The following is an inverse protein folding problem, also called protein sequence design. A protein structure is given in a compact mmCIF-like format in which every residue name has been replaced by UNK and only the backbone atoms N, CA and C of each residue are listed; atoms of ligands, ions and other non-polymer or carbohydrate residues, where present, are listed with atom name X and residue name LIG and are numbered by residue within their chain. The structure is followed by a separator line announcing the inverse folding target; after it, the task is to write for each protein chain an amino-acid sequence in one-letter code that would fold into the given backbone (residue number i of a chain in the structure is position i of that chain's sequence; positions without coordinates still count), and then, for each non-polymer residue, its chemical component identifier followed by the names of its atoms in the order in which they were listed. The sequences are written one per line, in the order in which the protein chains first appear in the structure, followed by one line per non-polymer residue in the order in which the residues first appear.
data_IF_026005128325
#
_entry.id   IF_026005128325
#
_cell.length_a   1.000
_cell.length_b   1.000
_cell.length_c   1.000
_cell.angle_alpha   90.00
_cell.angle_beta   90.00
_cell.angle_gamma   90.00
#
_symmetry.space_group_name_H-M   'P 1'
#
loop_
_entity.id
_entity.type
_entity.pdbx_description
1 polymer ?
#
# COMPACT_ATOMS: atom_id res chain seq x y z
N UNK A 1 22.98 64.50 -17.89
CA UNK A 1 22.94 63.34 -18.33
C UNK A 1 22.91 62.41 -17.67
N UNK A 2 22.12 61.01 -18.44
CA UNK A 2 21.36 60.24 -17.85
C UNK A 2 22.58 59.06 -17.36
N UNK A 3 22.04 58.62 -15.83
CA UNK A 3 23.01 57.91 -15.52
C UNK A 3 22.30 56.73 -14.66
N UNK A 4 21.26 55.39 -15.33
CA UNK A 4 20.84 54.69 -14.98
C UNK A 4 21.66 53.43 -13.82
N UNK A 5 21.49 53.67 -12.30
CA UNK A 5 22.06 52.89 -11.58
C UNK A 5 21.33 51.29 -11.90
N UNK A 6 21.24 50.52 -12.02
CA UNK A 6 20.62 49.34 -12.50
C UNK A 6 20.18 48.74 -11.30
N UNK A 7 18.96 48.52 -10.70
CA UNK A 7 19.00 47.54 -10.03
C UNK A 7 18.97 46.23 -9.84
N UNK A 8 20.50 45.43 -9.44
CA UNK A 8 20.57 43.89 -9.15
C UNK A 8 19.13 43.40 -8.66
N UNK A 9 18.48 43.06 -9.28
CA UNK A 9 17.16 42.08 -8.68
C UNK A 9 17.82 40.78 -8.98
N UNK A 10 18.46 39.94 -7.37
CA UNK A 10 19.34 38.74 -7.17
C UNK A 10 17.84 38.17 -7.11
N UNK A 11 17.70 37.65 -8.08
CA UNK A 11 16.46 36.07 -8.11
C UNK A 11 17.27 35.43 -7.13
N UNK A 12 16.28 35.23 -5.93
CA UNK A 12 16.68 33.95 -4.99
C UNK A 12 15.97 32.96 -5.99
N UNK A 13 17.39 31.93 -6.25
CA UNK A 13 17.08 30.71 -6.65
C UNK A 13 16.15 30.30 -5.63
N UNK A 14 14.95 29.34 -5.82
CA UNK A 14 14.46 28.39 -4.74
C UNK A 14 14.98 27.29 -5.00
N UNK A 15 15.77 27.20 -3.37
CA UNK A 15 16.27 25.64 -3.07
C UNK A 15 15.32 25.06 -2.90
N UNK A 16 15.74 24.21 -4.17
CA UNK A 16 15.37 22.64 -4.64
C UNK A 16 15.84 21.68 -3.41
N UNK A 17 14.73 21.50 -2.27
CA UNK A 17 15.28 20.90 -1.23
C UNK A 17 15.17 19.13 -1.70
N UNK A 18 16.38 18.71 -2.30
CA UNK A 18 16.23 17.21 -2.32
C UNK A 18 15.81 16.34 -0.69
N UNK A 19 14.81 15.94 -0.55
CA UNK A 19 14.53 15.37 0.71
C UNK A 19 13.32 14.96 0.71
N UNK A 20 12.55 14.60 0.56
CA UNK A 20 11.60 14.21 0.88
C UNK A 20 10.88 13.11 0.09
N UNK A 21 11.53 12.35 -1.21
CA UNK A 21 10.29 10.83 -1.15
C UNK A 21 11.70 9.51 -0.72
N UNK A 22 10.66 9.32 0.09
CA UNK A 22 11.50 7.64 0.46
C UNK A 22 12.27 7.14 -1.00
N UNK A 23 13.82 6.30 -0.09
CA UNK A 23 14.35 5.76 -0.70
C UNK A 23 13.70 4.84 -2.03
N UNK A 24 13.37 4.60 -3.30
CA UNK A 24 12.73 3.70 -4.13
C UNK A 24 12.63 2.28 -3.77
N UNK A 25 13.52 1.40 -2.98
CA UNK A 25 13.59 0.71 -2.62
C UNK A 25 13.65 0.10 -0.89
N UNK A 26 13.08 1.25 -0.34
CA UNK A 26 12.44 1.13 0.93
C UNK A 26 11.06 -0.06 0.75
N UNK A 27 11.15 -1.08 2.23
CA UNK A 27 9.75 -1.61 1.48
C UNK A 27 8.46 -0.81 2.05
N UNK A 28 7.72 -1.47 1.51
CA UNK A 28 6.50 -0.36 2.31
C UNK A 28 6.11 -0.72 4.07
N UNK A 29 5.63 0.35 4.56
CA UNK A 29 5.20 0.19 6.23
C UNK A 29 4.85 -0.73 6.65
N UNK A 30 4.70 -1.41 7.65
CA UNK A 30 4.59 -2.89 7.68
C UNK A 30 2.93 -2.70 7.89
N UNK A 31 2.10 -1.79 8.37
CA UNK A 31 1.00 -1.53 8.07
C UNK A 31 0.32 -1.61 6.74
N UNK A 32 0.81 -0.97 6.16
CA UNK A 32 0.79 -0.76 4.46
C UNK A 32 0.94 -2.09 3.54
N UNK A 33 1.91 -3.18 4.01
CA UNK A 33 2.36 -4.44 3.57
C UNK A 33 1.34 -5.25 4.51
N UNK A 34 0.97 -5.26 5.60
CA UNK A 34 0.14 -5.86 5.79
C UNK A 34 -1.73 -5.67 5.31
N UNK A 35 -1.94 -4.68 5.35
CA UNK A 35 -3.51 -4.31 4.49
C UNK A 35 -3.65 -4.80 2.99
N UNK A 36 -2.29 -4.47 2.84
CA UNK A 36 -2.03 -5.45 0.90
C UNK A 36 -2.47 -6.59 1.52
N UNK A 37 -1.56 -7.45 1.76
CA UNK A 37 -1.83 -8.97 2.22
C UNK A 37 -2.96 -9.77 2.06
N UNK A 38 -4.03 -8.86 3.13
CA UNK A 38 -5.17 -9.00 3.59
C UNK A 38 -5.84 -8.89 2.45
N UNK A 39 -5.75 -7.80 1.80
CA UNK A 39 -6.65 -7.33 0.71
C UNK A 39 -6.85 -8.24 -0.59
N UNK A 40 -5.23 -8.75 -0.96
CA UNK A 40 -5.27 -9.42 -2.16
C UNK A 40 -6.21 -10.99 -1.63
N UNK A 41 -6.11 -11.09 -0.64
CA UNK A 41 -7.04 -12.75 -0.25
C UNK A 41 -8.75 -12.37 0.20
N UNK A 42 -8.79 -11.01 0.42
CA UNK A 42 -10.58 -10.51 0.75
C UNK A 42 -10.76 -10.34 -0.89
N UNK A 43 -10.01 -9.53 -1.88
CA UNK A 43 -10.66 -9.60 -2.73
C UNK A 43 -10.44 -10.76 -3.76
N UNK A 44 -10.01 -11.99 -3.51
CA UNK A 44 -9.83 -12.93 -4.55
C UNK A 44 -8.82 -12.39 -5.48
N UNK A 45 -7.18 -11.45 -5.52
CA UNK A 45 -6.89 -11.50 -6.41
C UNK A 45 -5.55 -12.66 -7.11
N UNK A 46 -6.32 -13.69 -6.03
CA UNK A 46 -5.72 -15.49 -5.94
C UNK A 46 -6.19 -16.24 -5.32
N UNK A 47 -5.82 -17.36 -5.32
CA UNK A 47 -6.65 -18.37 -4.96
C UNK A 47 -5.95 -18.40 -3.60
N UNK A 48 -5.56 -17.81 -2.93
CA UNK A 48 -5.40 -17.60 -1.22
C UNK A 48 -6.62 -17.10 -1.07
N UNK A 49 -7.29 -17.77 -0.05
CA UNK A 49 -8.55 -17.60 0.89
C UNK A 49 -7.69 -16.45 2.01
N UNK A 50 -8.71 -15.76 2.86
CA UNK A 50 -8.58 -14.78 3.80
C UNK A 50 -7.65 -15.70 5.46
N UNK A 51 -8.28 -17.09 5.71
CA UNK A 51 -7.73 -17.58 6.54
C UNK A 51 -6.14 -18.06 6.39
N UNK A 52 -6.12 -18.62 5.27
CA UNK A 52 -4.99 -18.91 4.94
C UNK A 52 -3.73 -17.40 4.49
N UNK A 53 -3.78 -16.86 4.54
CA UNK A 53 -3.45 -15.22 4.45
C UNK A 53 -2.85 -15.19 5.93
N UNK A 54 -4.18 -14.71 6.37
CA UNK A 54 -3.79 -14.84 7.78
C UNK A 54 -2.62 -15.89 8.87
N UNK A 55 -2.83 -16.88 8.56
CA UNK A 55 -2.12 -17.98 8.64
C UNK A 55 -0.53 -18.21 8.45
N UNK A 56 -0.27 -17.44 7.17
CA UNK A 56 0.74 -17.64 6.33
C UNK A 56 1.59 -16.48 6.18
N UNK A 57 0.82 -15.12 6.21
CA UNK A 57 1.15 -14.19 5.59
C UNK A 57 2.59 -13.89 5.54
N UNK A 58 3.51 -14.39 7.13
CA UNK A 58 5.00 -14.16 6.79
C UNK A 58 5.75 -15.02 5.78
N UNK A 59 4.94 -16.15 4.99
CA UNK A 59 5.69 -16.43 3.83
C UNK A 59 5.39 -15.70 3.17
N UNK A 60 5.15 -14.54 2.80
CA UNK A 60 4.82 -13.67 2.10
C UNK A 60 5.88 -12.66 1.50
N UNK A 61 6.33 -12.26 3.24
CA UNK A 61 7.52 -10.95 3.54
C UNK A 61 8.96 -11.14 2.95
N UNK A 62 9.54 -12.34 3.11
CA UNK A 62 10.48 -12.83 2.90
C UNK A 62 11.60 -12.60 2.91
N UNK A 63 11.34 -12.00 4.38
CA UNK A 63 12.54 -11.38 5.47
C UNK A 63 12.90 -10.42 5.39
N UNK A 64 12.21 -9.79 4.56
CA UNK A 64 12.20 -7.67 4.56
C UNK A 64 11.76 -6.84 5.56
N UNK A 65 11.23 -7.59 6.70
CA UNK A 65 10.55 -7.34 7.91
C UNK A 65 11.55 -7.68 9.32
N UNK A 66 11.49 -7.21 10.13
CA UNK A 66 11.71 -7.37 11.62
C UNK A 66 10.77 -8.54 12.38
N UNK A 67 11.37 -9.25 13.33
CA UNK A 67 10.33 -10.25 14.21
C UNK A 67 9.42 -8.92 14.57
N UNK A 68 9.86 -7.95 15.49
CA UNK A 68 8.61 -7.07 15.76
C UNK A 68 7.80 -6.36 14.99
N UNK A 69 7.89 -6.45 13.71
CA UNK A 69 7.02 -5.88 12.59
C UNK A 69 6.39 -6.76 12.28
N UNK A 70 6.58 -7.63 11.93
CA UNK A 70 5.88 -8.92 11.59
C UNK A 70 4.77 -9.00 12.17
N UNK A 71 5.29 -9.10 13.71
CA UNK A 71 4.30 -9.24 14.54
C UNK A 71 3.35 -7.94 14.42
N UNK A 72 3.43 -6.94 14.36
CA UNK A 72 2.20 -5.66 14.35
C UNK A 72 1.74 -5.50 13.40
N UNK A 73 2.60 -6.69 11.93
CA UNK A 73 1.25 -6.74 10.82
C UNK A 73 0.23 -7.25 11.09
N UNK A 74 0.50 -8.22 11.93
CA UNK A 74 -0.80 -9.33 11.82
C UNK A 74 -2.23 -8.58 11.71
N UNK A 75 -2.22 -7.86 12.85
CA UNK A 75 -3.58 -7.03 13.54
C UNK A 75 -3.76 -6.25 11.43
N UNK A 76 -3.03 -5.85 10.64
CA UNK A 76 -3.37 -5.05 9.37
C UNK A 76 -3.89 -6.00 8.42
N UNK A 77 -3.29 -7.38 8.55
CA UNK A 77 -3.59 -8.25 7.50
C UNK A 77 -4.76 -8.74 8.36
N UNK A 78 -5.51 -9.12 9.81
CA UNK A 78 -6.44 -9.51 9.80
C UNK A 78 -8.06 -8.45 9.60
N UNK A 79 -7.64 -7.61 9.57
CA UNK A 79 -8.05 -6.45 9.52
C UNK A 79 -8.72 -5.98 8.37
N UNK A 80 -8.00 -6.50 7.17
CA UNK A 80 -7.65 -6.14 5.81
C UNK A 80 -8.50 -7.65 5.28
N UNK A 81 -8.17 -8.72 5.62
CA UNK A 81 -8.76 -9.85 5.19
C UNK A 81 -9.98 -9.96 5.56
N UNK A 82 -10.38 -9.05 6.14
CA UNK A 82 -12.15 -9.48 6.75
C UNK A 82 -13.09 -8.00 6.57
N UNK A 83 -12.07 -7.08 6.40
CA UNK A 83 -13.44 -5.76 6.14
C UNK A 83 -14.37 -5.50 5.49
N UNK A 84 -14.97 -5.21 5.36
CA UNK A 84 -16.67 -4.91 4.40
C UNK A 84 -16.89 -3.46 4.01
N UNK A 85 -17.13 -2.92 2.65
CA UNK A 85 -17.01 -1.66 2.22
C UNK A 85 -17.92 -1.48 1.08
N UNK A 86 -18.46 -0.23 1.33
CA UNK A 86 -19.59 0.39 0.29
C UNK A 86 -18.42 0.16 -1.29
N UNK A 87 -17.44 0.70 -1.35
CA UNK A 87 -16.77 1.08 -2.47
C UNK A 87 -15.50 -0.28 -2.67
N UNK A 88 -15.84 -1.39 -2.78
CA UNK A 88 -15.45 -2.56 -2.65
C UNK A 88 -14.83 -3.19 -3.67
N UNK A 89 -15.52 -2.85 -4.85
CA UNK A 89 -15.11 -3.22 -6.43
C UNK A 89 -13.84 -1.82 -6.39
N UNK A 90 -14.04 -0.74 -6.14
CA UNK A 90 -13.13 0.19 -6.51
C UNK A 90 -12.12 -0.21 -5.93
N UNK A 91 -11.71 -0.54 -4.89
CA UNK A 91 -10.34 -1.30 -3.92
C UNK A 91 -9.85 -2.71 -4.37
N UNK A 92 -10.86 -3.02 -4.64
CA UNK A 92 -10.35 -4.68 -4.93
C UNK A 92 -9.82 -4.84 -6.63
N UNK A 93 -10.39 -3.59 -7.82
CA UNK A 93 -9.89 -3.78 -8.57
C UNK A 93 -8.08 -3.06 -8.99
N UNK A 94 -8.05 -2.07 -7.50
CA UNK A 94 -6.83 -1.35 -7.35
C UNK A 94 -5.49 -2.29 -7.46
N UNK A 95 -6.14 -3.13 -6.14
CA UNK A 95 -5.13 -3.78 -5.42
C UNK A 95 -5.02 -4.85 -6.53
N UNK A 96 -5.80 -5.66 -7.26
CA UNK A 96 -5.47 -6.71 -7.73
C UNK A 96 -4.96 -6.23 -9.40
N UNK A 97 -4.86 -5.02 -9.91
CA UNK A 97 -4.13 -4.62 -10.91
C UNK A 97 -2.83 -4.49 -10.64
N UNK A 98 -2.43 -4.12 -9.37
CA UNK A 98 -0.92 -4.33 -9.08
C UNK A 98 -0.42 -5.90 -8.97
N UNK A 99 -0.84 -6.06 -10.20
CA UNK A 99 -0.42 -7.66 -10.56
C UNK A 99 1.09 -8.11 -10.45
N UNK A 100 2.21 -7.46 -10.50
CA UNK A 100 4.06 -7.81 -10.22
C UNK A 100 3.58 -7.79 -8.46
N UNK A 101 3.13 -7.21 -7.37
CA UNK A 101 2.99 -7.36 -6.32
C UNK A 101 2.21 -7.91 -5.76
N UNK A 102 0.95 -8.47 -6.52
CA UNK A 102 0.20 -9.28 -5.85
C UNK A 102 1.22 -10.60 -6.15
N UNK A 103 1.92 -10.77 -7.25
CA UNK A 103 2.43 -12.04 -8.00
C UNK A 103 3.81 -12.17 -6.47
N UNK A 104 4.30 -10.89 -6.07
CA UNK A 104 5.61 -11.44 -5.19
C UNK A 104 5.07 -11.95 -3.67
N UNK A 105 3.59 -11.64 -3.47
CA UNK A 105 3.01 -12.35 -2.16
C UNK A 105 2.18 -13.67 -2.38
N UNK A 106 1.85 -13.64 -3.16
CA UNK A 106 1.16 -15.07 -3.78
C UNK A 106 2.06 -16.30 -3.64
N UNK A 107 2.72 -15.90 -4.77
CA UNK A 107 3.81 -17.18 -5.72
C UNK A 107 4.37 -17.75 -4.13
N UNK A 108 5.04 -16.97 -3.28
CA UNK A 108 5.77 -17.27 -2.03
C UNK A 108 4.97 -18.67 -1.20
N UNK A 109 3.43 -18.19 -1.27
CA UNK A 109 2.44 -19.30 -0.58
C UNK A 109 1.73 -19.62 -1.44
N UNK A 110 2.83 -20.28 -2.58
CA UNK A 110 1.97 -21.53 -3.30
C UNK A 110 0.81 -20.77 -3.98
N UNK A 111 0.03 -19.82 -4.25
CA UNK A 111 -1.35 -19.38 -4.92
C UNK A 111 -1.10 -19.44 -6.55
N UNK A 112 -2.12 -18.86 -7.03
CA UNK A 112 -2.34 -19.14 -8.20
C UNK A 112 -1.39 -17.86 -8.96
N UNK A 113 -0.35 -17.85 -9.94
CA UNK A 113 -0.01 -16.40 -10.45
C UNK A 113 -0.57 -15.82 -11.12
N UNK A 114 -0.68 -14.54 -11.35
CA UNK A 114 -0.72 -14.08 -12.10
C UNK A 114 -0.03 -13.81 -13.02
N UNK A 115 0.73 -14.36 -13.69
CA UNK A 115 1.51 -14.46 -14.83
C UNK A 115 2.47 -13.24 -15.16
N UNK A 116 2.62 -12.47 -14.43
CA UNK A 116 3.49 -10.86 -14.56
C UNK A 116 4.78 -11.51 -13.59
N UNK A 117 5.78 -11.21 -13.64
CA UNK A 117 7.32 -10.83 -13.15
C UNK A 117 7.16 -10.33 -12.01
N UNK A 118 7.42 -10.82 -10.81
CA UNK A 118 7.39 -10.26 -9.54
C UNK A 118 8.12 -9.49 -8.87
N UNK A 119 7.61 -7.95 -8.18
CA UNK A 119 7.73 -6.38 -7.97
C UNK A 119 8.45 -6.65 -6.51
N UNK A 120 9.25 -6.19 -6.15
CA UNK A 120 8.96 -5.51 -4.44
C UNK A 120 8.00 -4.50 -4.35
N UNK A 121 7.57 -5.13 -3.14
CA UNK A 121 6.28 -4.07 -2.24
C UNK A 121 7.34 -2.75 -1.17
N UNK A 122 6.84 -1.83 -2.07
CA UNK A 122 7.81 -0.63 -1.64
C UNK A 122 6.73 0.79 -1.56
N UNK A 123 7.32 1.58 -0.45
CA UNK A 123 6.50 2.70 -0.10
C UNK A 123 6.18 3.29 -1.24
N UNK A 124 6.58 3.37 -1.86
CA UNK A 124 6.57 4.73 -3.38
C UNK A 124 5.22 4.23 -4.17
N UNK A 125 5.60 2.93 -4.57
CA UNK A 125 5.12 2.25 -5.69
C UNK A 125 3.71 1.35 -5.09
N UNK A 126 3.36 0.89 -3.53
CA UNK A 126 2.27 0.32 -3.32
C UNK A 126 0.96 1.58 -3.21
N UNK A 127 -0.02 1.19 -3.97
CA UNK A 127 -0.94 1.97 -3.99
C UNK A 127 -2.34 1.31 -3.26
N UNK A 128 -3.22 1.86 -2.15
CA UNK A 128 -4.44 1.34 -1.36
C UNK A 128 -5.23 2.41 -1.35
N UNK A 129 -6.34 2.33 -2.03
CA UNK A 129 -7.53 2.71 -2.30
C UNK A 129 -8.16 3.02 -0.46
N UNK A 130 -8.80 3.85 0.35
CA UNK A 130 -9.37 3.98 1.69
C UNK A 130 -10.71 3.14 1.59
N UNK A 131 -11.08 2.28 2.36
CA UNK A 131 -12.52 2.48 2.46
C UNK A 131 -13.94 3.20 3.06
N UNK A 132 -14.92 3.51 2.16
CA UNK A 132 -15.65 4.18 2.93
C UNK A 132 -16.69 3.33 3.26
N UNK A 133 -16.66 3.36 4.89
CA UNK A 133 -18.49 3.08 5.47
C UNK A 133 -19.05 3.74 4.72
N UNK A 134 -19.70 3.42 4.94
CA UNK A 134 -21.36 3.85 5.12
C UNK A 134 -21.55 4.57 6.57
N UNK A 135 -21.83 5.66 6.11
CA UNK A 135 -22.12 6.87 7.36
C UNK A 135 -23.36 6.65 7.27
N UNK A 136 -24.14 5.36 8.08
CA UNK A 136 -25.49 5.63 8.47
C UNK A 136 -26.04 6.81 9.58
N UNK A 137 -25.87 7.96 9.13
CA UNK A 137 -25.88 9.21 10.21
C UNK A 137 -27.38 8.48 10.91
N UNK A 138 -26.91 8.54 12.43
CA UNK A 138 -28.20 7.80 13.28
C UNK A 138 -29.36 9.04 13.10
N UNK A 139 -30.03 8.18 12.37
CA UNK A 139 -31.47 8.51 12.55
C UNK A 139 -31.60 8.74 13.99
N UNK A 140 -32.09 10.02 14.12
CA UNK A 140 -32.95 10.44 15.61
C UNK A 140 -34.00 8.99 15.78
N UNK A 141 -33.75 8.53 17.33
CA UNK A 141 -34.78 7.94 17.80
C UNK A 141 -36.16 8.82 18.03
N UNK A 142 -37.25 8.32 18.22
CA UNK A 142 -38.34 9.17 18.97
C UNK A 142 -37.78 8.78 20.31
#
# INVERSE_FOLDING_TARGET
MIGRRGLVLTLALPLLLPGCLPPSDQPAWYGRMGRFLGLVANCGCSDISPDRMVAEYTKALGGRYSDEDTRAMHGYVVQAATELWENRIEVCSEVCSQQCMVETVVRPMGGRSTGVAACPVTEIDLHLTDGKQSNVTGGGFP
#
